data_IF_646755201865
#
_entry.id   IF_646755201865
#
_cell.length_a   1.000
_cell.length_b   1.000
_cell.length_c   1.000
_cell.angle_alpha   90.00
_cell.angle_beta   90.00
_cell.angle_gamma   90.00
#
_symmetry.space_group_name_H-M   'P 1'
#
loop_
_entity.id
_entity.type
_entity.pdbx_description
1 polymer ?
#
# COMPACT_ATOMS: atom_id res chain seq x y z
N UNK A 1 15.98 8.40 4.00
CA UNK A 1 14.79 7.82 5.03
C UNK A 1 14.95 6.80 4.61
N UNK A 2 14.27 5.84 5.28
CA UNK A 2 13.70 4.50 5.49
C UNK A 2 12.34 4.50 5.44
N UNK A 3 12.20 3.94 4.16
CA UNK A 3 10.54 3.71 3.76
C UNK A 3 10.76 2.16 3.80
N UNK A 4 9.79 1.47 4.85
CA UNK A 4 9.65 -0.04 5.30
C UNK A 4 8.81 -0.66 4.07
N UNK A 5 8.13 0.19 3.59
CA UNK A 5 7.61 -0.42 2.09
C UNK A 5 7.62 0.22 0.93
N UNK A 6 6.90 -0.09 -0.17
CA UNK A 6 7.40 0.89 -1.43
C UNK A 6 5.55 1.27 -1.84
N UNK A 7 4.54 1.24 -1.04
CA UNK A 7 3.51 1.67 -1.58
C UNK A 7 3.33 3.10 -2.09
N UNK A 8 4.02 4.03 -1.41
CA UNK A 8 3.97 5.53 -2.03
C UNK A 8 4.50 5.52 -3.49
N UNK A 9 5.26 4.70 -3.55
CA UNK A 9 6.62 4.62 -4.46
C UNK A 9 5.62 4.24 -5.87
N UNK A 10 5.20 2.72 -5.53
CA UNK A 10 4.37 2.45 -6.69
C UNK A 10 3.17 3.20 -6.85
N UNK A 11 2.31 3.39 -5.64
CA UNK A 11 1.13 4.31 -6.15
C UNK A 11 1.78 5.27 -6.93
N UNK A 12 2.66 6.18 -6.75
CA UNK A 12 2.82 7.27 -7.37
C UNK A 12 3.35 7.24 -8.72
N UNK A 13 3.68 5.70 -8.84
CA UNK A 13 4.13 5.28 -10.34
C UNK A 13 2.91 4.77 -11.38
N UNK A 14 1.69 5.31 -10.54
CA UNK A 14 0.19 4.35 -11.01
C UNK A 14 -0.11 5.94 -11.42
N UNK A 15 0.08 7.02 -11.06
CA UNK A 15 -0.63 7.98 -10.58
C UNK A 15 -1.93 8.38 -9.95
N UNK A 16 -1.65 7.34 -8.89
CA UNK A 16 -3.07 7.20 -7.83
C UNK A 16 -2.83 7.93 -7.02
N UNK A 17 -3.72 8.64 -6.50
CA UNK A 17 -3.47 9.71 -5.11
C UNK A 17 -3.63 8.82 -4.00
N UNK A 18 -3.80 9.42 -3.01
CA UNK A 18 -3.93 8.47 -1.84
C UNK A 18 -5.39 7.83 -1.43
N UNK A 19 -6.56 8.68 -1.69
CA UNK A 19 -7.99 8.65 -1.79
C UNK A 19 -8.27 7.67 -2.62
N UNK A 20 -7.41 7.61 -4.19
CA UNK A 20 -8.09 6.61 -4.85
C UNK A 20 -7.37 5.58 -4.78
N UNK A 21 -6.09 5.34 -3.92
CA UNK A 21 -5.56 3.79 -3.69
C UNK A 21 -6.56 3.51 -2.76
N UNK A 22 -6.92 4.33 -2.10
CA UNK A 22 -7.53 3.34 -0.21
C UNK A 22 -9.35 3.41 -1.08
N UNK A 23 -9.67 3.73 -1.83
CA UNK A 23 -10.89 3.40 -2.28
C UNK A 23 -11.18 2.01 -2.88
N UNK A 24 -9.93 2.24 -4.45
CA UNK A 24 -9.51 0.71 -4.76
C UNK A 24 -9.08 -0.59 -3.60
N UNK A 25 -8.10 0.10 -2.41
CA UNK A 25 -8.24 -0.92 -1.67
C UNK A 25 -9.42 -1.55 -0.61
N UNK A 26 -10.20 -0.53 -0.35
CA UNK A 26 -11.62 -0.52 0.29
C UNK A 26 -11.25 -0.37 1.42
N UNK A 27 -10.15 0.83 1.77
CA UNK A 27 -9.95 1.23 3.00
C UNK A 27 -9.69 2.84 3.23
N UNK A 28 -9.48 3.56 4.22
CA UNK A 28 -9.25 5.01 4.57
C UNK A 28 -8.23 5.56 4.06
N UNK A 29 -8.05 6.73 3.11
CA UNK A 29 -6.79 7.39 3.07
C UNK A 29 -6.04 7.44 4.72
N UNK A 30 -6.63 7.65 5.74
CA UNK A 30 -5.78 8.15 6.33
C UNK A 30 -4.83 6.66 6.95
N UNK A 31 -5.85 5.29 6.12
CA UNK A 31 -5.01 3.75 6.71
C UNK A 31 -3.85 4.04 5.48
N UNK A 32 -4.05 4.56 4.32
CA UNK A 32 -3.22 4.73 3.53
C UNK A 32 -2.09 5.32 3.69
N UNK A 33 -1.91 6.58 4.71
CA UNK A 33 -1.35 7.44 4.87
C UNK A 33 -0.50 6.82 5.87
N UNK A 34 -1.18 6.08 7.13
CA UNK A 34 -0.30 5.58 8.07
C UNK A 34 0.74 4.41 7.60
N UNK A 35 0.05 3.75 6.52
CA UNK A 35 0.92 2.50 5.69
C UNK A 35 2.40 2.82 5.03
N UNK A 36 2.00 4.28 4.45
CA UNK A 36 3.14 4.95 4.07
C UNK A 36 4.18 5.22 4.86
N UNK A 37 3.45 5.70 5.55
CA UNK A 37 4.53 5.70 7.03
C UNK A 37 5.20 4.97 7.28
N UNK A 38 5.47 3.82 7.01
CA UNK A 38 5.32 2.76 7.73
C UNK A 38 5.17 2.20 8.85
N UNK A 39 3.90 2.72 9.28
CA UNK A 39 3.43 1.98 10.75
C UNK A 39 3.09 0.56 10.30
N UNK A 40 3.03 -0.27 11.30
CA UNK A 40 2.37 -1.41 11.08
C UNK A 40 0.86 -1.85 10.86
N UNK A 41 0.41 -2.17 10.22
CA UNK A 41 -1.03 -2.65 9.43
C UNK A 41 -1.37 -4.06 9.71
N UNK A 42 -2.72 -4.34 9.63
CA UNK A 42 -2.96 -5.80 10.22
C UNK A 42 -2.97 -6.28 8.36
N UNK A 43 -2.70 -7.43 8.75
CA UNK A 43 -2.38 -8.44 7.59
C UNK A 43 -3.84 -8.71 6.46
N UNK A 44 -5.14 -7.77 6.63
CA UNK A 44 -5.56 -7.84 6.05
C UNK A 44 -5.76 -6.46 5.06
N UNK A 45 -5.08 -5.49 5.75
CA UNK A 45 -5.09 -4.03 5.21
C UNK A 45 -3.68 -4.42 4.06
N UNK A 46 -2.69 -5.22 4.46
CA UNK A 46 -1.51 -5.48 4.08
C UNK A 46 -2.41 -5.94 2.53
N UNK A 47 -3.01 -7.10 2.47
CA UNK A 47 -3.49 -7.80 1.46
C UNK A 47 -4.75 -6.78 0.36
N UNK A 48 -5.62 -5.95 1.23
CA UNK A 48 -6.01 -5.43 0.51
C UNK A 48 -5.19 -4.25 -0.54
N UNK A 49 -4.36 -3.33 -0.04
CA UNK A 49 -2.86 -2.62 -0.60
C UNK A 49 -2.37 -3.43 -1.77
N UNK A 50 -2.08 -4.42 -1.46
CA UNK A 50 -1.39 -5.21 -2.73
C UNK A 50 -2.45 -5.95 -3.53
N UNK A 51 -3.50 -5.79 -3.78
CA UNK A 51 -3.97 -6.09 -4.73
C UNK A 51 -4.52 -5.07 -5.35
N UNK A 52 -4.76 -3.91 -4.48
CA UNK A 52 -5.47 -2.71 -5.16
C UNK A 52 -3.96 -2.21 -6.07
N UNK A 53 -2.86 -2.24 -6.09
CA UNK A 53 -1.49 -1.85 -6.58
C UNK A 53 -1.87 -3.05 -8.11
N UNK A 54 -2.30 -4.03 -8.25
CA UNK A 54 -2.50 -4.76 -9.62
C UNK A 54 -1.07 -5.55 -9.13
N UNK A 55 -0.33 -6.09 -7.82
CA UNK A 55 0.32 -7.66 -7.41
C UNK A 55 -0.76 -8.52 -7.05
N UNK A 56 0.26 -10.00 -6.69
CA UNK A 56 -0.81 -10.92 -6.57
C UNK A 56 -0.35 -10.81 -5.21
N UNK A 57 -0.49 -11.66 -4.40
CA UNK A 57 -0.14 -12.14 -2.95
C UNK A 57 0.72 -12.79 -2.88
N UNK A 58 1.16 -13.49 -4.22
CA UNK A 58 2.97 -13.52 -4.19
C UNK A 58 3.98 -12.72 -4.04
N UNK A 59 3.06 -12.19 -4.64
CA UNK A 59 4.10 -10.46 -5.28
C UNK A 59 4.65 -9.61 -3.99
N UNK A 60 4.11 -10.08 -2.90
CA UNK A 60 3.92 -9.35 -1.62
C UNK A 60 5.30 -8.49 -1.78
N UNK A 61 6.33 -9.17 -2.00
CA UNK A 61 7.81 -8.53 -1.26
C UNK A 61 8.24 -7.08 -2.26
N UNK A 62 7.16 -7.45 -2.98
CA UNK A 62 7.53 -6.43 -4.49
C UNK A 62 6.65 -4.82 -3.59
N UNK A 63 5.81 -5.29 -2.49
CA UNK A 63 5.65 -3.97 -2.20
C UNK A 63 5.94 -3.45 -0.45
N UNK A 64 5.77 -5.17 0.41
CA UNK A 64 6.01 -4.97 1.72
C UNK A 64 7.38 -5.58 2.41
N UNK A 65 8.20 -4.60 2.41
CA UNK A 65 9.57 -5.56 2.39
C UNK A 65 10.09 -5.45 3.87
N UNK A 66 10.51 -6.90 4.25
CA UNK A 66 10.93 -7.30 5.63
C UNK A 66 12.11 -6.62 6.17
#
# INVERSE_FOLDING_TARGET
MNQKNKVKKIRESRLLSKAELARKAGVSSLTVDRVERGESCRLETMRKIILALGFTLDEREKVFQE
#
